data_IF_124789482300
#
_entry.id   IF_124789482300
#
_cell.length_a   1.000
_cell.length_b   1.000
_cell.length_c   1.000
_cell.angle_alpha   90.00
_cell.angle_beta   90.00
_cell.angle_gamma   90.00
#
_symmetry.space_group_name_H-M   'P 1'
#
loop_
_entity.id
_entity.type
_entity.pdbx_description
1 polymer ?
#
# COMPACT_ATOMS: atom_id res chain seq x y z
N UNK A 1 -35.17 17.37 -48.47
CA UNK A 1 -33.89 17.11 -46.88
C UNK A 1 -33.81 15.88 -46.53
N UNK A 2 -32.57 16.08 -46.92
CA UNK A 2 -31.67 14.45 -46.11
C UNK A 2 -31.28 15.14 -44.52
N UNK A 3 -31.59 14.58 -43.69
CA UNK A 3 -30.65 14.80 -41.91
C UNK A 3 -29.66 13.67 -41.98
N UNK A 4 -28.38 14.15 -42.79
CA UNK A 4 -27.49 13.77 -42.49
C UNK A 4 -27.58 13.61 -40.65
N UNK A 5 -27.45 12.42 -40.23
CA UNK A 5 -27.53 12.06 -39.16
C UNK A 5 -25.47 11.42 -39.19
N UNK A 6 -25.14 12.28 -38.84
CA UNK A 6 -23.39 12.39 -38.16
C UNK A 6 -23.70 11.56 -36.80
N UNK A 7 -23.20 10.30 -37.04
CA UNK A 7 -22.70 9.32 -36.04
C UNK A 7 -21.56 9.89 -35.49
N UNK A 8 -21.28 10.98 -34.23
CA UNK A 8 -20.39 11.17 -33.83
C UNK A 8 -20.16 9.10 -33.26
N UNK A 9 -19.12 8.31 -33.88
CA UNK A 9 -18.61 7.24 -33.39
C UNK A 9 -17.96 8.20 -32.19
N UNK A 10 -18.20 8.49 -31.11
CA UNK A 10 -17.63 8.28 -29.64
C UNK A 10 -17.13 6.87 -29.91
N UNK A 11 -15.53 7.18 -30.33
CA UNK A 11 -14.12 6.63 -30.33
C UNK A 11 -14.52 6.37 -28.54
N UNK A 12 -14.64 5.56 -27.63
CA UNK A 12 -13.76 5.17 -26.81
C UNK A 12 -12.52 4.73 -26.88
N UNK A 13 -11.68 5.84 -26.88
CA UNK A 13 -10.45 5.15 -26.77
C UNK A 13 -10.61 4.56 -25.79
N UNK A 14 -10.82 2.81 -25.60
CA UNK A 14 -10.11 2.52 -24.39
C UNK A 14 -8.59 3.18 -24.28
N UNK A 15 -8.71 4.06 -23.47
CA UNK A 15 -7.24 4.31 -22.67
C UNK A 15 -7.34 2.56 -22.29
N UNK A 16 -6.05 1.97 -22.78
CA UNK A 16 -6.07 0.56 -22.87
C UNK A 16 -5.54 0.53 -21.40
N UNK A 17 -6.54 -0.73 -20.45
CA UNK A 17 -5.98 -0.58 -19.36
C UNK A 17 -4.63 -0.98 -19.50
N UNK A 18 -3.62 -0.33 -19.17
CA UNK A 18 -2.46 -0.45 -18.55
C UNK A 18 -2.65 -1.16 -17.74
N UNK A 19 -3.15 -2.13 -17.34
CA UNK A 19 -2.36 -3.29 -16.41
C UNK A 19 -1.09 -2.80 -16.12
N UNK A 20 -1.36 -1.86 -14.54
CA UNK A 20 0.27 -1.40 -14.14
C UNK A 20 0.58 -3.17 -13.46
N UNK A 21 1.05 -3.63 -14.20
CA UNK A 21 1.83 -4.97 -13.97
C UNK A 21 2.62 -4.73 -12.82
N UNK A 22 2.90 -4.71 -11.63
CA UNK A 22 4.28 -4.86 -10.51
C UNK A 22 5.24 -5.82 -12.11
N UNK A 23 6.24 -5.18 -11.95
CA UNK A 23 7.16 -5.92 -12.54
C UNK A 23 7.98 -6.86 -11.17
N UNK A 24 7.92 -7.91 -11.87
CA UNK A 24 8.40 -8.79 -10.86
C UNK A 24 10.12 -8.49 -10.49
N UNK A 25 10.26 -8.49 -8.63
CA UNK A 25 11.45 -8.68 -8.13
C UNK A 25 12.73 -9.40 -8.93
N UNK A 26 13.38 -8.44 -9.63
CA UNK A 26 14.34 -9.29 -10.37
C UNK A 26 15.53 -9.79 -9.74
N UNK A 27 15.33 -9.71 -7.88
CA UNK A 27 16.46 -10.37 -6.85
C UNK A 27 16.04 -11.37 -6.43
N UNK A 28 17.11 -12.38 -6.20
CA UNK A 28 16.67 -13.58 -5.63
C UNK A 28 16.34 -13.42 -4.45
N UNK A 29 15.09 -13.79 -3.93
CA UNK A 29 14.23 -13.72 -2.55
C UNK A 29 15.42 -14.04 -1.35
N UNK A 30 15.75 -13.11 -0.39
CA UNK A 30 16.75 -13.15 0.71
C UNK A 30 15.79 -14.29 1.57
N UNK A 31 16.25 -15.76 1.76
CA UNK A 31 15.85 -16.20 2.69
C UNK A 31 16.35 -16.12 4.09
N UNK A 32 15.93 -16.21 5.17
CA UNK A 32 16.93 -16.15 6.35
C UNK A 32 17.87 -16.98 6.66
N UNK A 33 18.96 -16.44 6.96
CA UNK A 33 19.97 -17.85 7.22
C UNK A 33 19.80 -18.82 8.28
N UNK A 34 19.18 -18.38 9.55
CA UNK A 34 18.73 -19.15 10.20
C UNK A 34 17.13 -19.14 10.81
N UNK A 35 16.65 -19.86 11.52
CA UNK A 35 14.85 -20.02 11.92
C UNK A 35 14.95 -18.36 13.46
N UNK A 36 14.45 -17.94 13.36
CA UNK A 36 13.98 -16.75 14.28
C UNK A 36 13.09 -15.83 13.94
N UNK A 37 13.05 -15.31 15.22
CA UNK A 37 11.86 -14.06 15.00
C UNK A 37 12.68 -12.96 14.74
N UNK A 38 11.75 -12.30 13.88
CA UNK A 38 12.27 -10.79 12.91
C UNK A 38 11.32 -9.51 13.10
N UNK A 39 11.37 -8.75 12.90
CA UNK A 39 10.28 -7.35 12.83
C UNK A 39 10.45 -6.72 11.01
N UNK A 40 9.77 -6.23 10.66
CA UNK A 40 9.61 -5.05 9.53
C UNK A 40 8.54 -4.24 9.93
N UNK A 41 8.66 -3.51 9.17
CA UNK A 41 7.68 -2.03 9.19
C UNK A 41 7.53 -1.87 7.69
N UNK A 42 6.14 -1.57 7.41
CA UNK A 42 5.36 -1.51 6.51
C UNK A 42 4.87 -0.03 6.21
N UNK A 43 4.56 0.82 5.18
CA UNK A 43 3.67 1.88 5.21
C UNK A 43 3.18 1.38 3.81
N UNK A 44 1.91 1.48 4.02
CA UNK A 44 1.12 0.86 2.96
C UNK A 44 -0.41 1.89 2.95
N UNK A 45 -0.24 2.84 3.05
CA UNK A 45 -1.41 3.99 3.70
C UNK A 45 -2.11 3.63 4.42
N UNK A 46 -3.54 3.68 4.82
CA UNK A 46 -4.35 3.18 5.96
C UNK A 46 -3.92 1.92 6.46
N UNK A 47 -3.53 2.16 7.64
CA UNK A 47 -3.28 1.07 8.45
C UNK A 47 -3.86 0.17 8.93
N UNK A 48 -5.29 0.60 8.75
CA UNK A 48 -5.86 -0.25 9.15
C UNK A 48 -6.41 -1.34 8.49
N UNK A 49 -6.20 -1.14 6.98
CA UNK A 49 -6.76 -2.14 5.46
C UNK A 49 -5.20 -3.25 5.89
N UNK A 50 -3.85 -2.33 5.64
CA UNK A 50 -2.75 -3.24 5.85
C UNK A 50 -2.62 -4.15 7.32
N UNK A 51 -2.81 -3.37 8.39
CA UNK A 51 -3.05 -4.59 9.46
C UNK A 51 -3.92 -5.95 9.19
N UNK A 52 -5.30 -5.45 8.36
CA UNK A 52 -6.02 -6.35 8.40
C UNK A 52 -5.07 -7.55 7.79
N UNK A 53 -4.66 -7.07 6.06
CA UNK A 53 -4.21 -7.94 5.47
C UNK A 53 -2.55 -8.93 5.90
N UNK A 54 -1.92 -8.54 6.86
CA UNK A 54 -0.72 -8.90 7.15
C UNK A 54 -1.29 -10.12 8.21
N UNK A 55 -2.47 -9.51 9.12
CA UNK A 55 -2.78 -10.72 10.18
C UNK A 55 -3.63 -11.88 9.58
N UNK A 56 -3.33 -12.00 8.12
CA UNK A 56 -4.14 -13.62 7.44
C UNK A 56 -2.94 -14.32 6.80
N UNK A 57 -1.46 -13.66 6.88
CA UNK A 57 -0.40 -13.93 6.19
C UNK A 57 0.36 -14.73 6.92
N UNK A 58 0.17 -16.21 6.17
CA UNK A 58 1.28 -17.35 7.47
C UNK A 58 2.25 -16.94 7.89
N UNK A 59 2.96 -17.55 9.18
CA UNK A 59 4.03 -16.82 9.14
C UNK A 59 4.10 -15.65 10.13
N UNK A 60 3.31 -14.48 10.15
CA UNK A 60 2.93 -13.62 10.88
C UNK A 60 2.39 -13.61 11.74
N UNK A 61 3.42 -13.34 13.12
CA UNK A 61 3.03 -14.07 14.53
C UNK A 61 2.23 -12.60 15.15
N UNK A 62 2.76 -11.20 14.71
CA UNK A 62 2.20 -10.34 14.86
C UNK A 62 2.01 -8.97 14.44
N UNK A 63 0.84 -8.10 14.65
CA UNK A 63 0.97 -6.52 13.70
C UNK A 63 0.46 -5.79 14.43
N UNK A 64 1.24 -4.87 14.86
CA UNK A 64 0.93 -3.33 15.71
C UNK A 64 0.82 -2.43 14.63
N UNK A 65 -0.22 -1.72 14.87
CA UNK A 65 -0.71 -0.44 14.01
C UNK A 65 0.29 0.86 14.54
N UNK A 66 0.58 2.24 13.64
CA UNK A 66 1.33 3.23 14.62
C UNK A 66 1.85 4.01 13.28
N UNK A 67 2.82 4.61 14.02
CA UNK A 67 3.35 6.02 13.36
C UNK A 67 4.51 5.83 13.32
N UNK A 68 5.31 6.01 11.70
CA UNK A 68 6.87 6.08 11.48
C UNK A 68 7.37 7.67 10.63
N UNK A 69 8.63 8.28 11.03
CA UNK A 69 9.40 9.10 10.47
C UNK A 69 9.34 10.54 11.07
N UNK A 70 8.10 10.60 11.98
CA UNK A 70 8.57 11.39 12.59
C UNK A 70 8.57 11.73 14.06
N UNK A 71 8.53 12.16 14.80
CA UNK A 71 8.73 12.91 16.01
C UNK A 71 7.39 11.92 17.05
N UNK A 72 8.08 11.32 18.27
CA UNK A 72 6.83 10.68 19.12
C UNK A 72 5.94 11.43 20.17
N UNK A 73 5.92 13.05 19.78
CA UNK A 73 4.99 13.90 20.49
C UNK A 73 3.85 14.36 19.56
N UNK A 74 4.38 13.91 18.41
CA UNK A 74 3.22 14.19 17.26
C UNK A 74 2.67 13.05 16.57
N UNK A 75 2.94 11.89 17.02
CA UNK A 75 2.50 10.35 17.07
C UNK A 75 0.85 10.36 17.40
N UNK A 76 -0.42 11.24 16.75
CA UNK A 76 -1.50 11.25 17.03
C UNK A 76 -2.33 11.34 15.71
N UNK A 77 -3.27 10.02 15.53
CA UNK A 77 -4.08 10.13 14.14
C UNK A 77 -4.42 11.12 13.34
N UNK A 78 -5.23 12.22 14.52
CA UNK A 78 -5.86 13.57 13.95
C UNK A 78 -4.58 14.67 13.55
N UNK A 79 -3.47 14.24 14.33
CA UNK A 79 -1.97 15.12 13.88
C UNK A 79 -1.45 14.63 12.72
N UNK A 80 -1.35 13.19 12.83
CA UNK A 80 -0.91 12.40 11.74
C UNK A 80 -1.82 13.04 10.01
N UNK A 81 -3.00 12.88 9.92
CA UNK A 81 -3.55 13.18 9.16
C UNK A 81 -3.87 14.65 8.60
N UNK A 82 -3.17 15.82 9.22
CA UNK A 82 -2.80 16.85 8.83
C UNK A 82 -1.39 16.85 7.55
N UNK A 83 -0.85 15.45 7.64
CA UNK A 83 -0.08 15.81 6.77
C UNK A 83 1.14 16.67 7.03
N UNK A 84 1.41 17.08 8.05
CA UNK A 84 2.41 18.03 8.27
C UNK A 84 3.70 17.32 9.44
N UNK A 85 3.40 16.63 9.78
CA UNK A 85 4.04 15.63 10.81
C UNK A 85 5.27 14.86 10.33
N UNK A 86 5.14 14.47 9.22
CA UNK A 86 6.49 13.35 8.53
C UNK A 86 6.19 12.31 8.97
N UNK A 87 5.20 11.72 9.74
CA UNK A 87 4.55 10.50 10.38
C UNK A 87 4.05 10.35 8.72
N UNK A 88 4.47 8.59 8.36
CA UNK A 88 3.16 7.49 7.69
C UNK A 88 2.78 6.39 8.72
N UNK A 89 1.56 6.42 8.27
CA UNK A 89 0.84 5.31 8.85
C UNK A 89 1.71 3.95 8.50
N UNK A 90 1.87 3.21 9.31
CA UNK A 90 2.62 1.97 9.22
C UNK A 90 2.33 0.93 10.37
N UNK A 91 2.81 -0.21 9.66
CA UNK A 91 2.33 -1.35 10.41
C UNK A 91 3.89 -1.97 10.90
N UNK A 92 4.31 -2.47 12.21
CA UNK A 92 5.25 -3.41 12.41
C UNK A 92 4.27 -4.78 12.30
N UNK A 93 5.36 -5.72 11.96
CA UNK A 93 4.85 -6.86 11.81
C UNK A 93 6.23 -7.74 12.32
N UNK A 94 5.47 -9.01 12.77
CA UNK A 94 6.86 -9.60 13.70
C UNK A 94 6.52 -10.98 13.49
N UNK A 95 7.04 -11.52 12.08
CA UNK A 95 7.74 -12.89 11.45
C UNK A 95 8.11 -14.18 11.78
#
# INVERSE_FOLDING_TARGET
MRATASIAIVLFALAGVVGAAVPDFAGAPQKATSPGEATAVFAGGCFWGVDAVFKHVKGVKNVVSGYSGGSAATANYMIVGTGTTGHAESVKVTY
#
